data_IF_538226805426
#
_entry.id   IF_538226805426
#
_cell.length_a   1.000
_cell.length_b   1.000
_cell.length_c   1.000
_cell.angle_alpha   90.00
_cell.angle_beta   90.00
_cell.angle_gamma   90.00
#
_symmetry.space_group_name_H-M   'P 1'
#
loop_
_entity.id
_entity.type
_entity.pdbx_description
1 polymer ?
#
# COMPACT_ATOMS: atom_id res chain seq x y z
N UNK A 1 1.59 -19.04 -1.37
CA UNK A 1 2.87 -19.03 -1.11
C UNK A 1 3.21 -19.59 0.17
N UNK A 2 3.98 -21.07 0.19
CA UNK A 2 4.17 -22.07 1.25
C UNK A 2 5.22 -21.80 2.00
N UNK A 3 6.03 -22.01 0.97
CA UNK A 3 7.45 -21.85 1.28
C UNK A 3 8.27 -20.69 1.31
N UNK A 4 8.97 -19.72 2.96
CA UNK A 4 9.59 -19.16 3.27
C UNK A 4 10.84 -19.12 2.05
N UNK A 5 11.10 -17.96 1.45
CA UNK A 5 11.97 -17.55 0.62
C UNK A 5 11.26 -17.72 -0.55
N UNK A 6 10.20 -17.69 -0.98
CA UNK A 6 9.85 -17.97 -2.41
C UNK A 6 9.57 -16.99 -2.76
N UNK A 7 9.55 -16.17 -3.73
CA UNK A 7 9.20 -14.92 -4.66
C UNK A 7 8.56 -15.00 -6.08
N UNK A 8 7.48 -14.22 -5.74
CA UNK A 8 6.98 -14.32 -7.06
C UNK A 8 6.86 -12.66 -7.78
N UNK A 9 7.87 -12.59 -8.88
CA UNK A 9 8.01 -11.18 -9.55
C UNK A 9 6.84 -11.60 -11.03
N UNK A 10 6.45 -10.22 -11.04
CA UNK A 10 5.69 -10.05 -12.58
C UNK A 10 5.94 -8.62 -13.21
N UNK A 11 6.48 -8.35 -14.09
CA UNK A 11 7.16 -7.32 -14.84
C UNK A 11 6.45 -6.68 -16.23
N UNK A 12 5.79 -6.03 -16.15
CA UNK A 12 5.04 -5.35 -17.41
C UNK A 12 6.12 -4.64 -18.44
N UNK A 13 5.63 -5.53 -19.60
CA UNK A 13 7.14 -5.65 -20.82
C UNK A 13 5.76 -5.28 -22.30
N UNK A 14 5.86 -3.97 -22.80
CA UNK A 14 4.68 -3.84 -23.53
C UNK A 14 3.45 -3.30 -23.35
N UNK A 15 3.00 -3.53 -22.16
CA UNK A 15 1.69 -3.57 -21.87
C UNK A 15 0.87 -2.03 -21.23
N UNK A 16 -0.28 -2.56 -21.78
CA UNK A 16 -1.27 -1.51 -21.66
C UNK A 16 -2.29 -1.84 -21.79
N UNK A 17 -3.60 -0.70 -20.91
CA UNK A 17 -4.99 -0.91 -20.72
C UNK A 17 -5.61 0.32 -21.08
N UNK A 18 -6.21 0.55 -22.55
CA UNK A 18 -6.71 1.50 -23.13
C UNK A 18 -5.75 2.32 -23.60
N UNK A 19 -5.69 3.49 -23.32
CA UNK A 19 -4.72 4.83 -23.10
C UNK A 19 -3.77 4.80 -21.81
N UNK A 20 -3.77 4.13 -20.95
CA UNK A 20 -2.43 3.83 -20.32
C UNK A 20 -1.80 2.72 -20.36
N UNK A 21 -0.36 3.38 -20.50
CA UNK A 21 0.08 2.14 -20.56
C UNK A 21 1.04 1.77 -19.39
N UNK A 22 1.41 0.61 -19.00
CA UNK A 22 1.90 0.52 -17.51
C UNK A 22 3.06 -0.47 -17.83
N UNK A 23 4.18 0.48 -16.65
CA UNK A 23 5.79 -0.03 -16.75
C UNK A 23 6.31 -0.21 -15.27
N UNK A 24 7.19 -0.91 -15.11
CA UNK A 24 7.91 -1.64 -13.90
C UNK A 24 7.61 -2.83 -13.59
N UNK A 25 7.93 -3.54 -12.25
CA UNK A 25 8.07 -5.02 -11.93
C UNK A 25 7.40 -4.40 -10.42
N UNK A 26 6.23 -5.93 -9.93
CA UNK A 26 5.66 -5.84 -8.91
C UNK A 26 6.57 -7.10 -7.68
N UNK A 27 7.12 -7.22 -6.91
CA UNK A 27 7.16 -8.34 -6.34
C UNK A 27 6.55 -9.33 -5.23
N UNK A 28 6.47 -10.20 -4.73
CA UNK A 28 5.76 -10.67 -3.33
C UNK A 28 6.27 -12.30 -3.09
N UNK A 29 7.63 -11.46 -1.97
CA UNK A 29 8.85 -12.73 -1.64
C UNK A 29 7.69 -12.72 -0.08
N UNK A 30 7.57 -14.46 0.19
CA UNK A 30 7.56 -14.80 1.02
C UNK A 30 8.45 -14.68 2.44
N UNK A 31 8.01 -13.84 3.18
CA UNK A 31 9.52 -14.00 4.48
C UNK A 31 8.60 -13.92 5.68
N UNK A 32 8.18 -15.20 5.73
CA UNK A 32 7.69 -16.26 6.61
C UNK A 32 8.17 -16.55 7.78
N UNK A 33 8.23 -16.33 9.08
CA UNK A 33 9.42 -16.94 9.98
C UNK A 33 8.60 -18.52 10.59
N UNK A 34 8.91 -19.08 11.06
CA UNK A 34 8.05 -20.60 12.09
C UNK A 34 7.03 -20.28 12.65
N UNK A 35 6.87 -18.92 12.91
CA UNK A 35 5.46 -18.29 14.20
C UNK A 35 4.93 -17.62 13.18
N UNK A 36 5.46 -16.76 12.45
CA UNK A 36 4.64 -15.69 11.62
C UNK A 36 4.96 -15.74 10.03
N UNK A 37 3.77 -15.44 9.49
CA UNK A 37 3.55 -15.66 8.18
C UNK A 37 3.57 -13.92 8.01
N UNK A 38 4.47 -13.73 6.95
CA UNK A 38 4.91 -12.69 6.47
C UNK A 38 5.45 -12.48 5.12
N UNK A 39 5.41 -11.68 3.98
CA UNK A 39 5.31 -11.35 3.03
C UNK A 39 5.74 -10.08 2.58
N UNK A 40 6.66 -9.90 1.91
CA UNK A 40 7.04 -8.04 1.33
C UNK A 40 6.70 -8.53 -0.10
N UNK A 41 5.98 -7.29 -0.25
CA UNK A 41 5.53 -6.47 -1.55
C UNK A 41 6.32 -5.37 -2.16
N UNK A 42 6.95 -5.41 -2.95
CA UNK A 42 7.41 -4.37 -3.96
C UNK A 42 7.07 -3.46 -5.13
N UNK A 43 7.17 -2.64 -5.49
CA UNK A 43 7.05 -2.07 -6.75
C UNK A 43 7.91 -1.13 -6.86
N UNK A 44 8.91 -1.41 -8.11
CA UNK A 44 9.87 -0.93 -8.21
C UNK A 44 9.90 -0.37 -10.03
N UNK A 45 10.10 0.86 -9.62
CA UNK A 45 9.97 1.29 -11.01
C UNK A 45 8.34 1.79 -11.89
N UNK A 46 7.68 1.84 -10.78
CA UNK A 46 6.23 1.55 -11.38
C UNK A 46 5.66 2.86 -11.91
N UNK A 47 5.22 2.75 -13.00
CA UNK A 47 5.21 3.58 -14.26
C UNK A 47 3.47 3.45 -14.69
N UNK A 48 2.76 4.16 -14.48
CA UNK A 48 1.62 4.82 -15.88
C UNK A 48 1.32 5.96 -16.65
N UNK A 49 1.16 5.57 -17.44
CA UNK A 49 1.42 7.04 -18.66
C UNK A 49 0.29 6.71 -19.63
N UNK A 50 -0.83 8.11 -19.23
CA UNK A 50 -1.90 8.24 -20.47
C UNK A 50 -1.15 8.81 -21.43
N UNK A 51 -1.23 8.04 -22.59
CA UNK A 51 -0.60 8.30 -23.90
C UNK A 51 -1.43 8.89 -24.96
N UNK A 52 -2.59 10.00 -24.09
CA UNK A 52 -3.26 10.90 -24.93
C UNK A 52 -3.31 12.08 -24.36
N UNK A 53 -3.11 11.88 -23.09
CA UNK A 53 -2.50 13.54 -22.43
C UNK A 53 -1.17 13.77 -23.05
N UNK A 54 0.26 12.74 -22.57
CA UNK A 54 1.40 12.16 -22.26
C UNK A 54 1.94 12.76 -20.43
N UNK A 55 0.42 12.62 -19.67
CA UNK A 55 0.47 12.27 -18.36
C UNK A 55 0.98 11.13 -17.94
N UNK A 56 1.74 11.32 -16.81
CA UNK A 56 2.61 9.99 -16.23
C UNK A 56 2.67 10.37 -14.53
N UNK A 57 2.78 9.17 -14.00
CA UNK A 57 3.02 8.90 -12.47
C UNK A 57 4.21 7.82 -12.25
N UNK A 58 4.75 7.85 -11.53
CA UNK A 58 6.19 6.82 -11.08
C UNK A 58 5.71 6.68 -9.18
N UNK A 59 5.99 5.56 -9.11
CA UNK A 59 6.35 5.30 -7.38
C UNK A 59 7.02 3.70 -7.47
N UNK A 60 7.73 3.84 -6.51
CA UNK A 60 8.74 2.81 -5.64
C UNK A 60 7.71 2.43 -4.06
N UNK A 61 7.62 1.13 -4.02
CA UNK A 61 7.19 0.97 -2.70
C UNK A 61 7.57 0.03 -2.04
N UNK A 62 8.02 -0.57 -1.06
CA UNK A 62 7.85 -1.88 -0.01
C UNK A 62 7.48 -1.86 1.15
N UNK A 63 6.42 -2.83 1.10
CA UNK A 63 4.94 -2.65 1.89
C UNK A 63 5.60 -4.88 2.82
N UNK A 64 5.57 -4.32 4.17
CA UNK A 64 5.70 -5.62 5.06
C UNK A 64 4.29 -5.67 5.43
N UNK A 65 3.66 -7.44 5.22
CA UNK A 65 2.17 -7.60 5.51
C UNK A 65 2.75 -8.75 6.42
N UNK A 66 2.09 -8.63 7.82
CA UNK A 66 2.40 -9.68 8.85
C UNK A 66 0.83 -10.09 9.63
N UNK A 67 0.52 -11.10 9.45
CA UNK A 67 -0.38 -12.13 9.52
C UNK A 67 -0.64 -12.29 10.76
N UNK A 68 -1.28 -11.34 11.76
CA UNK A 68 -1.14 -11.13 13.52
C UNK A 68 -2.35 -11.81 14.10
N UNK A 69 -3.38 -12.08 13.47
CA UNK A 69 -4.67 -13.10 13.95
C UNK A 69 -4.87 -14.07 12.60
N UNK A 70 -5.61 -15.31 13.17
CA UNK A 70 -6.10 -16.05 11.68
C UNK A 70 -4.56 -17.34 11.69
N UNK A 71 -3.78 -17.35 12.04
CA UNK A 71 -2.36 -18.33 11.60
C UNK A 71 -3.16 -19.56 11.91
N UNK A 72 -3.88 -19.95 12.73
CA UNK A 72 -4.35 -20.94 13.02
C UNK A 72 -5.23 -21.89 12.17
N UNK A 73 -5.95 -20.71 11.71
CA UNK A 73 -6.71 -21.76 10.64
C UNK A 73 -7.21 -20.81 9.13
N UNK A 74 -5.75 -21.47 8.23
CA UNK A 74 -5.12 -21.19 7.02
C UNK A 74 -6.22 -21.16 6.25
N UNK A 75 -7.37 -21.99 6.17
CA UNK A 75 -8.11 -22.31 5.38
C UNK A 75 -9.73 -21.45 5.70
N UNK A 76 -9.48 -20.60 6.77
CA UNK A 76 -10.81 -19.96 7.48
C UNK A 76 -10.40 -18.48 6.85
N UNK A 77 -10.11 -17.60 6.50
CA UNK A 77 -9.46 -16.40 6.25
C UNK A 77 -10.97 -14.70 6.92
N UNK A 78 -11.53 -15.45 7.19
CA UNK A 78 -12.48 -14.35 8.05
C UNK A 78 -12.23 -14.10 9.05
N UNK A 79 -11.17 -15.04 10.23
CA UNK A 79 -10.32 -14.20 11.56
C UNK A 79 -9.11 -13.80 11.36
N UNK A 80 -9.14 -13.30 9.71
CA UNK A 80 -7.74 -12.77 9.59
C UNK A 80 -7.45 -11.69 9.86
N UNK A 81 -6.26 -11.24 10.65
CA UNK A 81 -6.38 -9.28 10.70
C UNK A 81 -4.22 -9.50 10.26
N UNK A 82 -4.19 -8.65 9.31
CA UNK A 82 -2.92 -8.34 8.81
C UNK A 82 -2.69 -6.59 9.40
N UNK A 83 -1.05 -6.62 9.60
CA UNK A 83 -0.28 -5.19 9.54
C UNK A 83 0.58 -5.03 9.04
N UNK A 84 0.60 -3.62 8.14
CA UNK A 84 1.12 -3.07 6.96
C UNK A 84 2.31 -2.40 7.58
N UNK A 85 3.50 -2.65 7.35
CA UNK A 85 4.24 -1.25 7.59
C UNK A 85 5.18 -1.01 6.28
N UNK A 86 5.69 -0.02 5.83
CA UNK A 86 7.03 0.14 4.70
C UNK A 86 6.59 1.45 4.56
N UNK A 87 6.79 1.84 3.38
CA UNK A 87 7.16 3.47 2.85
C UNK A 87 6.56 3.27 1.36
N UNK A 88 6.70 4.28 0.37
CA UNK A 88 6.79 4.69 -0.72
C UNK A 88 6.67 5.92 -1.09
N UNK A 89 7.67 6.18 -2.38
CA UNK A 89 8.09 7.82 -3.01
C UNK A 89 7.47 7.38 -4.68
N UNK A 90 7.71 8.57 -5.02
CA UNK A 90 6.77 8.67 -6.52
C UNK A 90 6.82 9.78 -7.11
N UNK A 91 7.06 10.67 -8.25
CA UNK A 91 6.78 11.14 -8.94
C UNK A 91 5.70 11.80 -10.32
N UNK A 92 5.32 12.79 -10.39
CA UNK A 92 4.57 13.22 -11.75
C UNK A 92 4.94 13.59 -13.13
N UNK A 93 4.38 13.94 -13.85
CA UNK A 93 4.60 14.73 -15.14
C UNK A 93 4.44 16.29 -14.86
N UNK A 94 3.90 16.63 -13.72
CA UNK A 94 3.94 18.13 -13.75
C UNK A 94 5.40 18.53 -12.19
N UNK A 95 6.30 17.39 -12.78
CA UNK A 95 7.29 17.80 -11.61
C UNK A 95 7.43 17.96 -9.93
N UNK A 96 6.19 17.18 -9.54
CA UNK A 96 5.85 17.16 -8.18
C UNK A 96 6.14 15.67 -7.73
N UNK A 97 7.13 15.47 -6.71
CA UNK A 97 7.42 14.57 -5.90
C UNK A 97 6.50 14.22 -4.50
N UNK A 98 6.87 12.92 -4.37
CA UNK A 98 6.29 12.72 -3.20
C UNK A 98 6.30 11.90 -2.57
N UNK A 99 6.98 11.34 -0.87
CA UNK A 99 6.94 10.61 -0.17
C UNK A 99 5.94 10.16 1.03
N UNK A 100 6.02 8.68 1.51
CA UNK A 100 4.79 8.50 2.45
C UNK A 100 5.88 7.23 3.43
N UNK A 101 5.50 7.42 4.69
CA UNK A 101 5.87 6.83 5.81
C UNK A 101 4.91 5.99 6.72
N UNK A 102 4.74 4.81 7.09
CA UNK A 102 4.04 4.30 7.79
C UNK A 102 4.62 4.05 9.07
N UNK A 103 4.02 5.05 9.58
CA UNK A 103 4.67 5.62 10.87
C UNK A 103 4.28 4.46 12.46
N UNK A 104 2.71 4.39 12.45
CA UNK A 104 2.29 2.95 13.38
C UNK A 104 1.33 2.22 12.11
N UNK A 105 1.99 0.74 12.67
CA UNK A 105 1.25 0.18 11.36
C UNK A 105 -0.35 -0.03 11.08
N UNK A 106 -0.42 -0.28 9.33
CA UNK A 106 -2.22 -0.05 9.47
C UNK A 106 -2.64 -1.59 9.71
N UNK A 107 -3.48 -1.47 10.64
CA UNK A 107 -4.64 -2.57 10.39
C UNK A 107 -6.14 -3.24 9.10
N UNK A 108 -5.27 -4.19 8.70
CA UNK A 108 -6.45 -4.55 7.75
C UNK A 108 -7.17 -5.81 8.29
N UNK A 109 -8.18 -5.96 8.16
CA UNK A 109 -9.19 -7.54 8.48
C UNK A 109 -9.81 -7.71 7.24
N UNK A 110 -9.64 -9.27 7.19
CA UNK A 110 -10.36 -9.50 6.10
C UNK A 110 -11.88 -9.46 6.22
N UNK A 111 -12.86 -9.58 7.29
CA UNK A 111 -13.94 -9.09 7.13
C UNK A 111 -13.80 -7.51 7.06
N UNK A 112 -12.97 -6.86 6.26
CA UNK A 112 -13.20 -4.75 6.44
C UNK A 112 -13.13 -4.35 5.20
N UNK A 113 -13.49 -3.65 4.44
CA UNK A 113 -12.92 -3.50 2.78
C UNK A 113 -11.53 -2.98 3.21
N UNK A 114 -11.61 -1.14 4.03
CA UNK A 114 -10.74 -0.66 4.71
C UNK A 114 -10.19 -0.98 5.22
N UNK A 115 -8.95 0.11 5.56
CA UNK A 115 -7.12 -0.11 6.27
C UNK A 115 -8.51 0.44 7.72
N UNK A 116 -8.39 0.34 9.08
CA UNK A 116 -9.19 0.33 10.22
C UNK A 116 -8.59 1.16 11.33
N UNK A 117 -7.33 1.19 10.90
CA UNK A 117 -6.53 1.63 11.95
C UNK A 117 -4.78 1.87 11.18
N UNK A 118 -3.82 2.94 11.91
CA UNK A 118 -2.68 3.24 11.84
C UNK A 118 -2.59 4.71 11.14
N UNK A 119 -1.56 4.96 11.29
CA UNK A 119 -1.05 6.16 10.65
C UNK A 119 0.02 6.38 9.68
N UNK A 120 0.13 7.25 8.47
CA UNK A 120 1.22 7.21 7.62
C UNK A 120 1.38 8.88 7.63
N UNK A 121 2.78 8.86 7.70
CA UNK A 121 2.96 10.78 6.79
C UNK A 121 3.36 10.62 5.62
N UNK A 122 3.15 11.56 4.84
CA UNK A 122 3.36 11.87 3.36
C UNK A 122 3.86 13.42 3.39
N UNK A 123 4.91 13.55 2.53
CA UNK A 123 4.87 14.52 1.98
C UNK A 123 4.96 14.48 0.77
N UNK A 124 5.03 15.74 0.35
CA UNK A 124 3.77 16.07 -1.13
C UNK A 124 5.25 17.81 -1.29
N UNK A 125 6.04 17.66 -1.90
CA UNK A 125 7.20 18.77 -2.15
C UNK A 125 7.62 19.58 -0.56
N UNK A 126 7.04 20.74 -0.31
CA UNK A 126 7.42 21.52 1.32
C UNK A 126 6.48 20.54 1.98
N UNK A 127 5.21 20.18 1.46
CA UNK A 127 3.67 20.08 2.38
C UNK A 127 3.86 18.89 2.92
N UNK A 128 3.61 18.77 4.42
CA UNK A 128 3.20 17.41 5.14
C UNK A 128 1.84 17.28 5.11
N UNK A 129 1.74 15.57 5.43
CA UNK A 129 0.31 15.56 5.79
C UNK A 129 0.39 14.46 6.43
N UNK A 130 -0.66 14.21 7.42
CA UNK A 130 -0.59 12.58 8.27
C UNK A 130 -2.06 12.20 7.69
N UNK A 131 -2.43 11.24 7.36
CA UNK A 131 -3.43 10.25 7.12
C UNK A 131 -3.78 9.25 8.40
N UNK A 132 -4.49 9.25 9.11
CA UNK A 132 -5.01 8.37 10.13
C UNK A 132 -6.33 7.91 9.71
N UNK A 133 -5.97 6.51 10.23
CA UNK A 133 -7.38 5.31 9.42
C UNK A 133 -8.18 5.02 10.24
N UNK A 134 -8.08 5.77 11.65
CA UNK A 134 -8.94 5.50 12.94
C UNK A 134 -8.45 4.71 13.83
N UNK A 135 -9.29 4.75 14.82
CA UNK A 135 -9.47 3.74 16.02
C UNK A 135 -9.60 1.91 16.16
N UNK A 136 -10.02 1.47 14.99
CA UNK A 136 -10.15 -0.08 14.73
C UNK A 136 -11.66 -0.12 14.29
N UNK A 137 -12.39 0.59 14.27
CA UNK A 137 -13.52 0.56 13.76
C UNK A 137 -14.04 0.42 12.06
N UNK A 138 -14.56 -0.63 12.08
CA UNK A 138 -14.88 -0.82 9.99
C UNK A 138 -15.47 -0.06 9.41
N UNK A 139 -15.22 1.11 9.34
CA UNK A 139 -16.16 2.28 8.42
C UNK A 139 -15.16 2.65 7.24
N UNK A 140 -15.70 3.70 6.42
CA UNK A 140 -15.13 4.25 5.36
C UNK A 140 -15.06 5.18 5.32
N UNK A 141 -14.29 5.90 7.03
CA UNK A 141 -13.46 7.07 6.93
C UNK A 141 -11.86 7.07 7.70
N UNK A 142 -11.46 8.08 7.10
CA UNK A 142 -10.14 8.15 7.89
C UNK A 142 -10.17 9.96 7.73
N UNK A 143 -9.01 10.75 8.71
CA UNK A 143 -8.87 11.82 8.48
C UNK A 143 -7.23 12.01 8.11
N UNK A 144 -7.08 13.03 7.33
CA UNK A 144 -6.18 13.74 6.85
C UNK A 144 -5.54 14.58 7.44
N UNK A 145 -4.95 14.94 7.93
CA UNK A 145 -3.88 16.58 8.45
C UNK A 145 -2.94 16.85 7.94
N UNK A 146 -3.33 18.18 7.52
CA UNK A 146 -2.60 19.06 6.40
C UNK A 146 -2.62 20.51 7.06
N UNK A 147 -1.01 20.39 7.18
CA UNK A 147 -0.33 21.45 8.29
C UNK A 147 -1.26 22.11 9.07
N UNK A 148 -1.81 21.27 10.00
CA UNK A 148 -2.56 21.14 11.18
C UNK A 148 -3.83 21.01 10.99
N UNK A 149 -4.51 21.36 10.19
CA UNK A 149 -5.69 21.28 9.72
C UNK A 149 -6.37 19.90 9.51
N UNK A 150 -7.18 19.01 9.86
CA UNK A 150 -8.02 17.91 10.13
C UNK A 150 -9.04 18.24 9.33
N UNK A 151 -9.20 17.16 7.94
CA UNK A 151 -10.71 17.16 7.40
C UNK A 151 -10.88 15.24 7.11
N UNK A 152 -12.07 15.11 7.33
CA UNK A 152 -12.38 13.95 7.09
C UNK A 152 -12.56 13.38 5.94
N UNK A 153 -12.02 12.39 5.29
CA UNK A 153 -12.20 11.83 4.18
C UNK A 153 -12.67 10.85 4.25
N UNK A 154 -13.81 10.10 3.07
CA UNK A 154 -14.22 8.98 2.40
C UNK A 154 -13.18 8.55 1.82
N UNK A 155 -12.95 6.83 2.38
CA UNK A 155 -12.51 5.72 1.53
C UNK A 155 -13.62 4.89 0.56
N UNK A 156 -12.96 4.93 -0.49
CA UNK A 156 -13.30 4.09 -1.71
C UNK A 156 -13.04 2.87 -1.79
N UNK A 157 -13.89 1.83 -2.20
CA UNK A 157 -13.35 0.00 -2.61
C UNK A 157 -12.81 0.39 -3.91
#
# INVERSE_FOLDING_TARGET
>A
MSVPGSTVSTTFIDYSVDSFKIEGTHTVENTSLSNKKQWTVKVIDGKITNTNSGSWRTWNSTRIHTQVEGNGTPLYPLDDKFEITGNSSGSNSNGNSWNSEIVTPLVKRFTCPWKVKGTLNITRDTTMAILDYGDGSCDNKATVTINGVTHIITLHK
#
